data_IF_239846442421
#
_entry.id   IF_239846442421
#
_cell.length_a   1.000
_cell.length_b   1.000
_cell.length_c   1.000
_cell.angle_alpha   90.00
_cell.angle_beta   90.00
_cell.angle_gamma   90.00
#
_symmetry.space_group_name_H-M   'P 1'
#
loop_
_entity.id
_entity.type
_entity.pdbx_description
1 polymer ?
#
# COMPACT_ATOMS: atom_id res chain seq x y z
N UNK A 1 -18.76 -3.98 -1.49
CA UNK A 1 -17.34 -3.99 -0.83
C UNK A 1 -16.01 -3.51 -1.36
N UNK A 2 -15.37 -2.59 -0.40
CA UNK A 2 -14.34 -1.12 -0.76
C UNK A 2 -14.06 -1.49 -2.38
N UNK A 3 -14.41 -0.73 -2.99
CA UNK A 3 -13.62 -0.78 -4.14
C UNK A 3 -12.22 -0.16 -4.04
N UNK A 4 -12.07 0.84 -3.47
CA UNK A 4 -10.84 1.50 -3.21
C UNK A 4 -10.02 0.64 -2.52
N UNK A 5 -10.22 -0.34 -1.55
CA UNK A 5 -9.54 -1.38 -0.89
C UNK A 5 -8.92 -2.20 -1.82
N UNK A 6 -9.77 -2.56 -3.08
CA UNK A 6 -9.05 -3.73 -3.55
C UNK A 6 -8.39 -3.01 -4.70
N UNK A 7 -8.50 -2.09 -5.16
CA UNK A 7 -7.47 -1.34 -6.06
C UNK A 7 -6.09 -0.78 -5.35
N UNK A 8 -6.00 -0.71 -4.62
CA UNK A 8 -4.83 0.27 -4.06
C UNK A 8 -4.77 -1.62 -3.35
N UNK A 9 -4.85 -2.35 -3.18
CA UNK A 9 -4.45 -4.03 -2.63
C UNK A 9 -3.95 -4.57 -3.78
N UNK A 10 -4.35 -4.18 -4.94
CA UNK A 10 -4.07 -4.86 -6.01
C UNK A 10 -2.45 -4.46 -7.22
N UNK A 11 -2.72 -2.63 -6.54
CA UNK A 11 -1.64 -2.28 -7.15
C UNK A 11 -0.45 -2.25 -5.96
N UNK A 12 -0.53 -2.39 -4.75
CA UNK A 12 0.51 -3.01 -3.58
C UNK A 12 1.24 -4.30 -4.07
N UNK A 13 0.53 -4.95 -4.41
CA UNK A 13 0.63 -6.21 -4.72
C UNK A 13 1.29 -6.87 -6.18
N UNK A 14 1.20 -5.52 -6.67
CA UNK A 14 1.64 -5.41 -8.05
C UNK A 14 3.28 -4.61 -8.05
N UNK A 15 3.30 -3.83 -7.18
CA UNK A 15 4.31 -2.81 -6.68
C UNK A 15 5.11 -3.90 -6.29
N UNK A 16 4.90 -4.99 -5.42
CA UNK A 16 5.75 -6.07 -4.24
C UNK A 16 5.95 -7.28 -5.58
N UNK A 17 5.32 -7.44 -6.44
CA UNK A 17 5.79 -8.39 -7.37
C UNK A 17 6.84 -7.77 -8.64
N UNK A 18 6.35 -6.74 -8.79
CA UNK A 18 7.37 -6.23 -9.94
C UNK A 18 8.86 -6.20 -9.19
N UNK A 19 9.08 -5.29 -8.02
CA UNK A 19 10.30 -5.26 -6.94
C UNK A 19 11.11 -6.91 -6.88
N UNK A 20 10.55 -8.03 -6.34
CA UNK A 20 10.26 -9.07 -6.27
C UNK A 20 10.90 -9.79 -7.55
N UNK A 21 10.39 -9.52 -8.60
CA UNK A 21 10.79 -10.17 -10.09
C UNK A 21 12.26 -9.32 -10.65
N UNK A 22 12.77 -7.85 -9.93
CA UNK A 22 13.71 -7.46 -10.18
C UNK A 22 13.30 -6.24 -11.34
N UNK A 23 12.38 -5.73 -11.80
CA UNK A 23 11.93 -4.99 -12.59
C UNK A 23 11.72 -3.70 -11.79
N UNK A 24 11.84 -3.60 -10.96
CA UNK A 24 11.66 -2.23 -10.45
C UNK A 24 12.87 -2.08 -8.88
N UNK A 25 13.90 -0.72 -9.45
CA UNK A 25 14.69 -1.11 -8.54
C UNK A 25 14.58 0.00 -7.41
N UNK A 26 15.39 -0.02 -6.05
CA UNK A 26 15.19 0.00 -5.17
C UNK A 26 14.44 1.80 -5.09
N UNK A 27 15.35 2.58 -5.96
CA UNK A 27 15.16 4.03 -5.82
C UNK A 27 13.82 4.60 -6.60
N UNK A 28 13.12 3.82 -7.57
CA UNK A 28 12.10 4.05 -8.71
C UNK A 28 10.91 3.14 -7.10
N UNK A 29 11.28 1.91 -6.51
CA UNK A 29 10.15 1.58 -5.35
C UNK A 29 9.69 2.89 -4.46
N UNK A 30 10.69 3.27 -3.78
CA UNK A 30 10.36 4.64 -3.16
C UNK A 30 9.90 5.42 -3.54
N UNK A 31 9.66 5.98 -5.06
CA UNK A 31 8.98 6.77 -6.09
C UNK A 31 7.45 6.04 -6.20
N UNK A 32 7.33 4.73 -6.40
CA UNK A 32 5.67 4.54 -6.43
C UNK A 32 5.26 4.24 -4.92
N UNK A 33 6.07 3.79 -4.04
CA UNK A 33 5.56 4.17 -2.61
C UNK A 33 4.62 5.51 -2.61
N UNK A 34 5.38 6.89 -2.82
CA UNK A 34 5.04 8.45 -2.38
C UNK A 34 3.69 8.84 -3.12
N UNK A 35 4.13 7.85 -4.79
CA UNK A 35 3.15 8.18 -5.30
C UNK A 35 2.22 7.28 -5.01
N UNK A 36 1.56 6.01 -4.71
CA UNK A 36 0.56 5.26 -4.09
C UNK A 36 0.02 6.11 -2.74
N UNK A 37 0.86 6.81 -1.92
CA UNK A 37 0.56 7.14 -0.40
C UNK A 37 -0.58 8.35 -0.76
N UNK A 38 0.25 9.35 -2.10
CA UNK A 38 -0.40 10.59 -2.64
C UNK A 38 -1.81 10.17 -3.20
N UNK A 39 -1.70 9.25 -4.11
CA UNK A 39 -3.10 8.80 -4.80
C UNK A 39 -4.09 8.40 -4.00
N UNK A 40 -3.79 7.71 -2.84
CA UNK A 40 -4.64 6.92 -1.66
C UNK A 40 -5.34 8.20 -1.00
N UNK A 41 -3.77 9.45 -0.69
CA UNK A 41 -4.90 10.85 0.18
C UNK A 41 -5.95 11.52 -0.27
N UNK A 42 -5.59 11.53 -1.92
CA UNK A 42 -6.37 11.97 -2.63
C UNK A 42 -7.74 11.40 -2.65
N UNK A 43 -7.75 10.15 -2.88
CA UNK A 43 -9.27 9.14 -3.01
C UNK A 43 -10.15 9.53 -1.36
N UNK A 44 -8.87 9.09 -0.31
CA UNK A 44 -9.21 9.19 0.95
C UNK A 44 -9.95 11.24 1.44
N UNK A 45 -9.36 11.58 0.61
CA UNK A 45 -10.11 13.18 0.45
C UNK A 45 -11.35 13.25 -0.01
N UNK A 46 -11.57 12.30 -1.33
CA UNK A 46 -12.94 12.42 -1.95
C UNK A 46 -13.99 11.64 -0.85
N UNK A 47 -13.57 10.39 -0.32
CA UNK A 47 -14.21 10.22 0.89
C UNK A 47 -14.83 10.74 1.78
N UNK A 48 -15.98 10.19 2.50
CA UNK A 48 -16.42 10.98 3.82
C UNK A 48 -15.74 10.35 5.35
N UNK A 49 -15.17 11.67 5.81
CA UNK A 49 -14.18 11.29 6.91
C UNK A 49 -14.94 10.34 7.78
N UNK A 50 -16.32 9.85 8.10
CA UNK A 50 -16.37 8.67 8.82
C UNK A 50 -16.39 7.38 7.67
N UNK A 51 -16.03 7.21 6.65
CA UNK A 51 -15.55 6.38 5.70
C UNK A 51 -13.34 6.07 6.01
N UNK A 52 -13.25 7.01 5.58
CA UNK A 52 -11.79 7.63 5.71
C UNK A 52 -11.33 5.87 6.62
N UNK A 53 -11.06 6.12 8.04
CA UNK A 53 -10.50 5.41 8.68
C UNK A 53 -11.19 3.75 8.73
N UNK A 54 -11.88 3.66 8.16
CA UNK A 54 -12.66 2.30 8.18
C UNK A 54 -11.94 1.80 6.10
N UNK A 55 -11.77 2.65 5.69
CA UNK A 55 -10.73 2.57 4.44
C UNK A 55 -9.09 2.43 4.83
N UNK A 56 -8.68 2.64 5.26
CA UNK A 56 -7.48 2.77 6.10
C UNK A 56 -6.83 1.12 6.28
N UNK A 57 -7.46 1.16 7.83
CA UNK A 57 -7.86 -0.23 8.19
C UNK A 57 -7.91 -1.19 7.40
N UNK A 58 -8.85 -1.32 6.78
CA UNK A 58 -9.05 -1.96 6.00
C UNK A 58 -7.67 -2.93 4.76
N UNK A 59 -7.07 -1.74 4.32
CA UNK A 59 -6.44 -1.69 3.09
C UNK A 59 -4.89 -1.85 4.06
N UNK A 60 -4.76 -1.32 5.33
CA UNK A 60 -3.34 -1.87 6.40
C UNK A 60 -3.48 -3.19 6.81
N UNK A 61 -4.70 -4.07 7.15
CA UNK A 61 -5.37 -5.48 7.57
C UNK A 61 -4.84 -6.15 6.17
N UNK A 62 -5.10 -5.68 5.46
CA UNK A 62 -5.39 -6.49 3.98
C UNK A 62 -3.26 -6.61 3.49
N UNK A 63 -2.73 -5.54 3.64
CA UNK A 63 -1.20 -5.53 3.42
C UNK A 63 -0.70 -6.64 4.67
N UNK A 64 -0.91 -6.08 5.97
CA UNK A 64 0.08 -6.88 6.98
C UNK A 64 -0.49 -8.21 6.48
N UNK A 65 -1.40 -9.12 6.40
CA UNK A 65 -2.04 -10.05 6.08
C UNK A 65 -1.13 -10.84 4.94
N UNK A 66 -0.81 -10.21 4.04
CA UNK A 66 0.22 -10.52 2.45
C UNK A 66 1.26 -10.22 2.94
N UNK A 67 1.84 -9.47 3.65
CA UNK A 67 2.93 -9.76 4.47
C UNK A 67 3.55 -10.79 5.10
N UNK A 68 2.37 -11.23 6.15
CA UNK A 68 2.41 -12.32 7.18
C UNK A 68 2.35 -13.62 5.76
N UNK A 69 1.49 -13.64 4.80
CA UNK A 69 1.90 -14.63 4.03
C UNK A 69 2.73 -14.91 2.75
N UNK A 70 3.58 -14.01 2.61
CA UNK A 70 5.20 -13.87 2.18
C UNK A 70 6.25 -14.25 2.90
N UNK A 71 7.38 -14.58 2.23
CA UNK A 71 8.41 -15.31 3.50
C UNK A 71 9.19 -14.17 3.59
N UNK A 72 9.67 -14.09 4.79
CA UNK A 72 9.88 -12.93 6.16
C UNK A 72 11.25 -12.24 5.15
N UNK A 73 12.21 -12.61 4.04
CA UNK A 73 12.81 -11.99 3.74
C UNK A 73 13.24 -12.37 1.89
N UNK A 74 12.05 -12.45 2.12
CA UNK A 74 11.33 -11.80 0.16
C UNK A 74 11.57 -10.31 -0.05
N UNK A 75 11.46 -10.05 -1.01
CA UNK A 75 11.74 -8.73 -1.75
C UNK A 75 10.51 -8.01 -1.74
N UNK A 76 9.62 -8.86 -2.07
CA UNK A 76 7.85 -8.34 -1.87
C UNK A 76 7.55 -8.23 -0.85
N UNK A 77 8.16 -8.62 0.17
CA UNK A 77 7.31 -8.15 1.73
C UNK A 77 7.87 -7.19 2.39
N UNK A 78 9.32 -6.77 1.40
CA UNK A 78 9.73 -5.83 1.80
C UNK A 78 9.23 -4.09 1.34
N UNK A 79 8.96 -4.40 0.09
CA UNK A 79 7.78 -3.47 -0.28
C UNK A 79 6.65 -3.50 -0.24
N UNK A 80 6.27 -4.40 0.64
CA UNK A 80 4.68 -4.34 0.85
C UNK A 80 4.96 -3.28 2.56
N UNK A 81 5.57 -3.55 2.99
CA UNK A 81 6.00 -3.19 4.42
C UNK A 81 6.31 -1.72 4.39
N UNK A 82 6.65 -1.04 3.19
CA UNK A 82 7.12 0.10 2.48
C UNK A 82 5.84 0.82 2.71
N UNK A 83 4.95 -0.05 1.69
CA UNK A 83 3.66 0.42 0.84
C UNK A 83 2.63 1.03 2.40
N UNK A 84 3.18 0.15 3.62
CA UNK A 84 1.97 -0.06 4.65
C UNK A 84 2.95 1.15 5.57
N UNK A 85 4.05 1.49 5.91
CA UNK A 85 4.22 2.61 6.23
C UNK A 85 4.25 3.84 5.90
N UNK A 86 3.74 3.63 4.30
CA UNK A 86 3.36 4.78 3.66
C UNK A 86 2.25 5.47 3.89
N UNK A 87 1.23 4.53 4.20
CA UNK A 87 0.00 4.64 4.76
C UNK A 87 -0.09 5.22 6.46
N UNK A 88 0.70 4.94 7.22
CA UNK A 88 1.41 5.37 8.62
C UNK A 88 1.45 6.49 8.37
N UNK A 89 2.51 7.30 7.44
CA UNK A 89 3.25 8.29 7.22
C UNK A 89 2.09 9.40 6.86
N UNK A 90 1.59 9.55 6.14
CA UNK A 90 0.45 10.24 5.59
C UNK A 90 -1.01 10.85 6.93
N UNK A 91 -0.54 11.86 8.03
CA UNK A 91 -1.46 12.14 8.35
C UNK A 91 -2.57 12.52 8.00
N UNK A 92 -3.55 11.70 8.56
CA UNK A 92 -5.08 12.17 7.87
C UNK A 92 -5.29 13.72 8.29
N UNK A 93 -5.12 14.58 8.55
CA UNK A 93 -5.73 15.99 8.95
C UNK A 93 -7.01 16.39 8.20
#
# INVERSE_FOLDING_TARGET
>A
MNDIVDTFLAQALKIAAQYEGGQVAFADLTGLVDEFAATLAEQLSDLPESQRPSVTSALESRLEGGIKELAPDSRAAQALGELLQSLNRTPIY
#
